data_IF_837069674879
#
_entry.id   IF_837069674879
#
_cell.length_a   1.000
_cell.length_b   1.000
_cell.length_c   1.000
_cell.angle_alpha   90.00
_cell.angle_beta   90.00
_cell.angle_gamma   90.00
#
_symmetry.space_group_name_H-M   'P 1'
#
loop_
_entity.id
_entity.type
_entity.pdbx_description
1 polymer ?
#
# COMPACT_ATOMS: atom_id res chain seq x y z
N UNK A 1 -16.58 12.51 -21.56
CA UNK A 1 -17.44 11.71 -20.66
C UNK A 1 -16.58 12.26 -19.40
N UNK A 2 -17.04 13.11 -18.76
CA UNK A 2 -16.54 13.71 -17.45
C UNK A 2 -16.81 12.87 -16.36
N UNK A 3 -16.34 11.52 -16.07
CA UNK A 3 -16.54 10.88 -14.56
C UNK A 3 -15.89 11.51 -13.52
N UNK A 4 -16.58 12.42 -12.89
CA UNK A 4 -17.15 13.18 -11.30
C UNK A 4 -15.73 12.00 -10.56
N UNK A 5 -14.33 12.10 -10.15
CA UNK A 5 -13.62 11.17 -9.90
C UNK A 5 -13.48 11.35 -8.64
N UNK A 6 -14.15 10.33 -8.00
CA UNK A 6 -14.30 10.01 -6.37
C UNK A 6 -13.01 10.19 -6.04
N UNK A 7 -13.16 9.90 -4.62
CA UNK A 7 -11.65 10.21 -4.00
C UNK A 7 -11.04 8.61 -3.77
N UNK A 8 -9.59 8.79 -4.35
CA UNK A 8 -8.73 7.55 -4.24
C UNK A 8 -9.17 6.32 -2.90
N UNK A 9 -9.40 5.36 -4.12
CA UNK A 9 -9.73 4.18 -2.82
C UNK A 9 -8.85 3.78 -2.19
N UNK A 10 -7.78 4.17 -2.53
CA UNK A 10 -6.09 3.73 -1.50
C UNK A 10 -5.28 4.50 -1.63
N UNK A 11 -4.73 4.83 -0.15
CA UNK A 11 -3.63 5.75 -0.27
C UNK A 11 -2.38 4.92 0.41
N UNK A 12 -0.94 4.88 0.49
CA UNK A 12 0.20 4.06 1.29
C UNK A 12 0.60 4.90 1.85
N UNK A 13 0.49 4.92 3.34
CA UNK A 13 1.01 5.16 4.43
C UNK A 13 2.46 5.21 4.56
N UNK A 14 3.56 5.83 4.49
CA UNK A 14 5.36 5.50 4.88
C UNK A 14 5.28 6.10 6.23
N UNK A 15 5.82 5.12 7.28
CA UNK A 15 6.38 5.75 8.52
C UNK A 15 7.71 5.95 8.94
N UNK A 16 8.02 6.96 8.42
CA UNK A 16 9.14 7.89 8.75
C UNK A 16 9.77 7.88 10.34
N UNK A 17 11.03 7.74 10.73
CA UNK A 17 11.83 7.33 12.35
C UNK A 17 11.52 9.13 12.16
N UNK A 18 10.76 9.01 13.55
CA UNK A 18 11.02 10.65 13.92
C UNK A 18 11.69 11.58 13.65
N UNK A 19 11.03 13.41 13.18
CA UNK A 19 12.12 14.12 12.69
C UNK A 19 12.39 13.75 11.34
N UNK A 20 12.21 12.90 10.67
CA UNK A 20 12.25 12.47 9.62
C UNK A 20 11.05 12.59 8.26
N UNK A 21 10.13 12.78 8.68
CA UNK A 21 8.70 13.02 7.92
C UNK A 21 8.55 13.76 6.88
N UNK A 22 9.62 14.89 7.36
CA UNK A 22 9.40 15.77 6.06
C UNK A 22 10.38 15.92 5.24
N UNK A 23 11.13 15.37 5.38
CA UNK A 23 11.95 15.31 4.33
C UNK A 23 11.57 13.86 3.48
N UNK A 24 11.42 12.79 3.85
CA UNK A 24 10.76 11.78 3.29
C UNK A 24 9.67 12.37 2.92
N UNK A 25 8.65 12.80 2.99
CA UNK A 25 7.49 13.47 2.12
C UNK A 25 8.24 14.30 0.99
N UNK A 26 8.94 15.15 1.63
CA UNK A 26 9.60 16.31 0.44
C UNK A 26 10.01 15.11 -1.19
N UNK A 27 11.32 14.23 -0.26
CA UNK A 27 11.47 13.40 -1.53
C UNK A 27 10.60 12.76 -2.40
N UNK A 28 9.91 12.25 -1.88
CA UNK A 28 8.76 11.16 -2.12
C UNK A 28 8.00 12.25 -3.65
N UNK A 29 7.75 13.64 -2.94
CA UNK A 29 7.05 14.51 -3.68
C UNK A 29 7.40 15.19 -4.97
N UNK A 30 8.74 14.96 -4.67
CA UNK A 30 9.58 15.44 -5.83
C UNK A 30 10.12 14.25 -7.37
N UNK A 31 9.99 13.07 -6.45
CA UNK A 31 9.70 12.06 -7.68
C UNK A 31 8.19 12.05 -8.26
N UNK A 32 7.71 12.29 -7.53
CA UNK A 32 6.42 11.87 -7.93
C UNK A 32 5.89 13.15 -8.82
N UNK A 33 5.91 14.48 -8.57
CA UNK A 33 5.88 15.79 -9.62
C UNK A 33 6.38 15.31 -10.59
N UNK A 34 7.51 15.10 -10.96
CA UNK A 34 7.35 14.86 -12.43
C UNK A 34 6.38 13.77 -13.20
N UNK A 35 5.66 13.13 -12.73
CA UNK A 35 4.98 12.31 -13.09
C UNK A 35 3.22 12.58 -12.91
N UNK A 36 2.89 12.81 -11.72
CA UNK A 36 1.65 12.52 -11.39
C UNK A 36 1.61 13.43 -10.41
N UNK A 37 0.79 15.02 -10.69
CA UNK A 37 1.08 15.98 -9.56
C UNK A 37 -0.38 15.80 -9.09
N UNK A 38 -1.28 15.02 -9.90
CA UNK A 38 -2.61 15.55 -9.40
C UNK A 38 -3.39 14.10 -8.04
N UNK A 39 -2.37 13.03 -8.59
CA UNK A 39 -2.35 12.09 -7.27
C UNK A 39 -1.91 11.50 -6.37
N UNK A 40 -2.26 12.05 -5.10
CA UNK A 40 -1.28 12.20 -4.07
C UNK A 40 -1.57 10.51 -3.37
N UNK A 41 -1.09 9.72 -3.51
CA UNK A 41 -1.62 7.99 -3.07
C UNK A 41 -0.31 7.60 -2.06
N UNK A 42 1.15 8.68 -1.98
CA UNK A 42 1.63 8.52 -0.85
C UNK A 42 0.92 8.84 0.35
N UNK A 43 1.42 9.33 1.53
CA UNK A 43 1.15 9.98 2.76
C UNK A 43 2.47 9.63 4.02
N UNK A 44 3.24 10.22 4.66
CA UNK A 44 4.23 10.15 5.24
C UNK A 44 3.63 10.30 6.79
N UNK A 45 3.62 9.50 7.51
CA UNK A 45 3.53 10.20 8.91
C UNK A 45 4.99 9.36 9.71
N UNK A 46 4.96 9.41 10.57
CA UNK A 46 6.01 9.59 11.81
C UNK A 46 5.84 8.64 13.15
N UNK A 47 6.27 7.67 12.85
CA UNK A 47 6.27 6.34 14.16
C UNK A 47 6.46 6.82 15.65
N UNK A 48 5.35 6.40 16.27
CA UNK A 48 5.86 6.87 17.66
C UNK A 48 6.73 6.55 18.74
N UNK A 49 7.57 5.18 17.89
CA UNK A 49 8.57 5.00 18.69
C UNK A 49 9.43 4.23 18.18
N UNK A 50 10.97 4.04 17.96
CA UNK A 50 11.72 3.90 17.07
C UNK A 50 11.60 2.43 16.81
N UNK A 51 11.93 1.47 15.58
CA UNK A 51 11.30 0.23 15.39
C UNK A 51 12.90 -0.52 16.55
N UNK A 52 12.17 -1.05 16.72
CA UNK A 52 13.11 -2.19 17.70
C UNK A 52 13.31 -3.29 16.88
N UNK A 53 14.74 -3.11 15.90
CA UNK A 53 15.41 -4.18 15.31
C UNK A 53 15.56 -5.55 16.20
N UNK A 54 14.22 -6.46 16.36
CA UNK A 54 14.11 -7.32 17.08
C UNK A 54 14.87 -8.03 16.33
N UNK A 55 16.68 -8.18 16.28
CA UNK A 55 17.41 -9.26 15.70
C UNK A 55 17.12 -10.78 16.16
N UNK A 56 16.05 -11.33 15.90
CA UNK A 56 15.68 -12.45 15.51
C UNK A 56 15.70 -12.15 13.51
N UNK A 57 17.23 -12.99 13.73
CA UNK A 57 17.37 -13.73 12.18
C UNK A 57 16.71 -14.85 11.86
N UNK A 58 15.11 -14.80 11.66
CA UNK A 58 14.57 -15.62 11.00
C UNK A 58 15.38 -15.89 10.12
N UNK A 59 14.99 -17.85 9.76
CA UNK A 59 16.34 -17.69 8.75
C UNK A 59 15.75 -17.89 7.52
N UNK A 60 17.34 -17.85 6.70
CA UNK A 60 17.48 -17.29 5.14
C UNK A 60 17.06 -17.61 4.30
N UNK A 61 16.03 -17.95 4.28
CA UNK A 61 15.09 -18.02 3.00
C UNK A 61 15.65 -17.15 2.28
N UNK A 62 15.39 -16.77 1.09
CA UNK A 62 15.72 -15.44 0.38
C UNK A 62 14.00 -15.09 0.30
N UNK A 63 14.27 -14.19 0.40
CA UNK A 63 13.31 -12.77 1.34
C UNK A 63 12.91 -12.08 0.22
N UNK A 64 11.71 -11.50 -0.40
CA UNK A 64 11.51 -11.02 -1.40
C UNK A 64 11.04 -9.97 -1.16
N UNK A 65 11.15 -8.44 -0.80
CA UNK A 65 10.58 -7.51 -0.49
C UNK A 65 8.54 -7.36 -0.67
N UNK A 66 8.12 -7.58 0.14
CA UNK A 66 6.90 -7.78 0.12
C UNK A 66 6.01 -6.01 -0.80
N UNK A 67 6.41 -5.32 -0.76
CA UNK A 67 6.09 -3.88 -1.81
C UNK A 67 6.85 -3.85 -2.41
N UNK A 68 6.57 -3.20 -3.94
CA UNK A 68 7.91 -2.44 -4.69
C UNK A 68 6.82 -1.22 -5.68
N UNK A 69 7.11 -0.46 -5.60
CA UNK A 69 6.69 0.99 -6.45
C UNK A 69 7.11 0.78 -8.06
N UNK A 70 6.42 1.21 -8.96
CA UNK A 70 7.05 1.10 -10.26
C UNK A 70 6.45 2.06 -10.68
N UNK A 71 7.41 2.93 -11.64
CA UNK A 71 7.18 3.91 -12.53
C UNK A 71 7.56 3.72 -14.25
N UNK A 72 5.97 3.43 -14.96
CA UNK A 72 6.36 3.04 -16.55
C UNK A 72 6.08 4.57 -16.94
N UNK A 73 7.04 4.77 -17.80
CA UNK A 73 7.41 6.18 -18.47
C UNK A 73 7.63 6.30 -20.08
N UNK A 74 7.01 6.76 -20.37
CA UNK A 74 6.97 6.85 -22.19
C UNK A 74 8.19 7.82 -22.55
N UNK A 75 9.01 6.99 -23.46
CA UNK A 75 10.24 7.49 -24.25
C UNK A 75 9.74 9.08 -24.89
N UNK A 76 8.94 9.33 -25.82
CA UNK A 76 9.00 9.84 -26.53
C UNK A 76 8.46 11.56 -26.27
N UNK A 77 7.65 11.12 -25.10
CA UNK A 77 7.41 12.72 -24.73
C UNK A 77 8.05 12.53 -23.02
N UNK A 78 8.43 12.13 -23.02
CA UNK A 78 9.26 12.10 -21.57
C UNK A 78 10.81 11.65 -21.12
N UNK A 79 11.64 11.52 -22.53
CA UNK A 79 12.73 11.18 -21.79
C UNK A 79 13.58 11.96 -21.07
N UNK A 80 13.58 13.26 -20.72
CA UNK A 80 13.34 13.99 -19.54
C UNK A 80 13.06 13.86 -18.43
N UNK A 81 11.74 13.22 -18.22
CA UNK A 81 10.97 12.92 -17.19
C UNK A 81 11.62 11.56 -16.44
N UNK A 82 12.02 10.41 -17.33
CA UNK A 82 12.63 9.34 -17.36
C UNK A 82 13.88 9.37 -16.57
N UNK A 83 14.49 10.50 -17.52
CA UNK A 83 16.05 10.75 -16.76
C UNK A 83 15.69 11.12 -15.50
N UNK A 84 15.27 12.15 -15.07
CA UNK A 84 15.36 12.82 -13.96
C UNK A 84 14.76 11.99 -13.13
N UNK A 85 13.47 10.71 -13.41
CA UNK A 85 13.11 10.50 -12.43
C UNK A 85 14.19 8.92 -11.72
N UNK A 86 14.86 8.74 -12.78
CA UNK A 86 16.16 7.69 -12.36
C UNK A 86 17.74 8.80 -11.73
N UNK A 87 17.36 9.67 -12.40
CA UNK A 87 18.84 10.36 -11.79
C UNK A 87 18.67 11.05 -10.02
N UNK A 88 17.12 11.17 -9.84
CA UNK A 88 16.66 11.03 -8.61
C UNK A 88 16.99 9.64 -7.54
N UNK A 89 16.48 8.37 -8.38
CA UNK A 89 16.56 7.55 -7.14
C UNK A 89 17.89 7.00 -7.79
N UNK A 90 19.13 7.57 -8.11
CA UNK A 90 20.36 7.42 -8.20
C UNK A 90 21.25 7.89 -7.15
N UNK A 91 20.38 9.04 -6.50
CA UNK A 91 21.19 9.69 -5.27
C UNK A 91 20.05 9.83 -3.94
N UNK A 92 21.60 10.37 -3.11
CA UNK A 92 20.69 10.54 -1.69
C UNK A 92 19.35 11.08 -1.70
N UNK A 93 18.62 10.52 -0.68
CA UNK A 93 17.96 9.48 0.23
C UNK A 93 18.19 7.84 -0.40
N UNK A 94 17.88 8.15 -1.80
CA UNK A 94 17.83 6.59 -2.25
C UNK A 94 18.84 5.88 -2.12
N UNK A 95 18.69 4.18 -1.85
CA UNK A 95 19.81 3.68 -1.67
C UNK A 95 19.84 2.26 -2.72
N UNK A 96 20.67 1.80 -3.36
CA UNK A 96 20.80 0.90 -4.24
C UNK A 96 19.89 -0.37 -3.66
N UNK A 97 18.91 -1.51 -3.98
CA UNK A 97 18.67 -2.42 -2.94
C UNK A 97 19.35 -3.56 -3.70
N UNK A 98 19.98 -4.10 -3.25
CA UNK A 98 20.72 -5.95 -3.70
C UNK A 98 19.95 -6.73 -3.43
N UNK A 99 19.40 -7.41 -4.32
CA UNK A 99 18.69 -8.88 -3.82
C UNK A 99 19.46 -9.61 -3.91
N UNK A 100 20.19 -9.56 -2.66
CA UNK A 100 21.19 -10.59 -2.21
C UNK A 100 20.93 -12.10 -2.30
N UNK A 101 19.51 -12.53 -2.63
CA UNK A 101 19.62 -14.07 -2.25
C UNK A 101 18.69 -14.66 -3.46
N UNK A 102 18.38 -14.52 -4.42
CA UNK A 102 17.92 -14.88 -5.78
C UNK A 102 19.03 -15.45 -6.35
N UNK A 103 19.13 -16.92 -6.60
CA UNK A 103 20.03 -17.32 -7.77
C UNK A 103 19.92 -17.20 -9.21
N UNK A 104 21.47 -16.49 -9.56
CA UNK A 104 20.98 -15.40 -11.01
C UNK A 104 20.76 -16.50 -11.99
N UNK A 105 20.80 -18.00 -11.48
CA UNK A 105 20.66 -18.68 -12.51
C UNK A 105 18.64 -19.40 -12.25
N UNK A 106 18.25 -19.14 -11.49
CA UNK A 106 16.92 -19.05 -11.29
C UNK A 106 16.19 -18.62 -11.62
N UNK A 107 16.44 -17.10 -12.26
CA UNK A 107 15.62 -16.03 -12.60
C UNK A 107 16.21 -14.63 -14.00
N UNK A 108 16.48 -15.80 -15.00
CA UNK A 108 16.96 -14.23 -15.98
C UNK A 108 15.60 -13.90 -16.22
N UNK A 109 14.25 -14.60 -16.27
CA UNK A 109 12.98 -13.66 -17.09
C UNK A 109 12.12 -13.39 -15.64
N UNK A 110 12.56 -12.62 -14.67
CA UNK A 110 12.09 -12.05 -13.25
C UNK A 110 12.16 -10.31 -13.33
N UNK A 111 13.61 -10.73 -13.96
CA UNK A 111 14.62 -9.15 -13.44
C UNK A 111 15.71 -8.87 -14.70
N UNK A 112 15.44 -9.11 -15.64
CA UNK A 112 16.05 -8.54 -16.50
C UNK A 112 16.26 -6.97 -16.33
N UNK A 113 17.00 -6.08 -16.19
CA UNK A 113 17.51 -5.31 -16.27
C UNK A 113 16.91 -4.34 -15.05
N UNK A 114 16.32 -5.13 -13.80
CA UNK A 114 16.03 -3.95 -12.31
C UNK A 114 16.42 -3.69 -11.60
N UNK A 115 17.11 -2.34 -12.05
CA UNK A 115 17.67 -1.62 -10.31
C UNK A 115 16.33 -1.41 -9.60
N UNK A 116 16.56 -1.70 -8.51
CA UNK A 116 15.48 -1.15 -7.26
C UNK A 116 16.79 -0.38 -6.29
N UNK A 117 15.73 0.83 -5.64
CA UNK A 117 16.02 1.50 -5.05
C UNK A 117 15.07 1.64 -3.47
N UNK A 118 15.83 1.81 -2.25
CA UNK A 118 14.59 1.91 -1.37
C UNK A 118 15.57 3.05 -0.54
N UNK A 119 14.38 4.00 -0.09
CA UNK A 119 15.34 5.08 1.05
C UNK A 119 14.93 4.54 2.75
N UNK A 120 14.85 3.21 2.91
CA UNK A 120 15.33 2.42 4.26
C UNK A 120 15.11 1.20 4.09
N UNK A 121 15.48 0.22 4.55
CA UNK A 121 15.55 -1.66 4.73
C UNK A 121 13.98 -1.85 4.56
N UNK A 122 13.18 -1.21 5.66
CA UNK A 122 11.56 -1.59 6.12
C UNK A 122 10.94 -0.84 4.96
N UNK A 123 11.10 0.02 3.71
CA UNK A 123 10.37 0.91 2.84
C UNK A 123 9.86 -0.46 1.66
N UNK A 124 9.07 -0.04 1.03
CA UNK A 124 9.01 -0.68 -0.20
C UNK A 124 10.09 0.16 -1.31
N UNK A 125 10.69 -0.63 -2.04
CA UNK A 125 11.45 -0.61 -3.27
C UNK A 125 11.27 0.44 -4.07
N UNK A 126 11.20 1.17 -4.67
CA UNK A 126 11.02 1.46 -6.26
C UNK A 126 12.09 1.36 -7.19
N UNK A 127 11.21 1.68 -8.50
CA UNK A 127 11.91 1.94 -10.05
C UNK A 127 11.59 2.35 -10.79
N UNK A 128 12.03 2.54 -12.07
CA UNK A 128 11.58 3.47 -13.27
C UNK A 128 11.47 2.25 -14.31
N UNK A 129 10.46 1.85 -15.08
CA UNK A 129 10.78 1.18 -16.50
C UNK A 129 10.11 2.26 -17.31
N UNK A 130 10.86 1.96 -18.88
CA UNK A 130 10.75 2.96 -20.02
C UNK A 130 9.34 1.71 -20.55
N UNK A 131 8.59 2.67 -21.36
CA UNK A 131 7.55 2.01 -22.15
C UNK A 131 7.39 2.37 -23.82
N UNK A 132 7.37 2.17 -24.72
CA UNK A 132 7.48 2.20 -25.93
C UNK A 132 6.43 2.32 -26.82
N UNK A 133 4.85 2.48 -25.73
CA UNK A 133 3.83 2.67 -25.92
C UNK A 133 2.84 2.22 -24.99
N UNK A 134 1.83 3.53 -25.03
CA UNK A 134 0.50 3.22 -23.81
C UNK A 134 0.07 4.14 -22.66
N UNK A 135 -0.16 4.09 -21.92
CA UNK A 135 -0.26 5.49 -20.64
C UNK A 135 0.75 4.95 -19.60
N UNK A 136 1.00 6.00 -19.26
CA UNK A 136 2.36 6.03 -18.02
C UNK A 136 1.16 5.33 -16.90
N UNK A 137 2.11 4.86 -16.06
CA UNK A 137 1.88 3.85 -14.96
C UNK A 137 2.38 4.23 -13.97
N UNK A 138 1.88 4.15 -12.74
CA UNK A 138 2.32 4.55 -11.43
C UNK A 138 1.81 2.86 -10.90
N UNK A 139 2.61 2.05 -10.29
CA UNK A 139 1.87 0.92 -9.91
C UNK A 139 2.45 0.15 -8.51
N UNK A 140 1.95 0.02 -7.25
CA UNK A 140 2.29 -0.04 -6.20
C UNK A 140 2.29 -2.20 -6.60
N UNK A 141 2.94 -2.59 -6.40
CA UNK A 141 2.66 -4.29 -7.04
C UNK A 141 2.99 -4.91 -5.15
N UNK A 142 2.15 -5.59 -4.37
CA UNK A 142 2.12 -6.51 -3.80
C UNK A 142 3.07 -8.00 -4.21
N UNK A 143 3.87 -8.50 -3.64
CA UNK A 143 4.15 -9.25 -3.61
C UNK A 143 3.52 -10.62 -2.93
N UNK A 144 3.12 -11.68 -3.26
CA UNK A 144 2.54 -12.74 -2.88
C UNK A 144 3.31 -14.00 -2.43
N UNK A 145 3.24 -14.55 -1.44
CA UNK A 145 4.02 -15.81 -1.38
C UNK A 145 3.17 -16.56 -2.64
N UNK A 146 3.58 -18.43 -3.07
CA UNK A 146 3.08 -19.03 -3.99
C UNK A 146 1.73 -19.62 -3.31
N UNK A 147 1.84 -19.90 -1.91
CA UNK A 147 0.19 -20.49 -1.95
C UNK A 147 -0.43 -19.65 -1.34
N UNK A 148 -0.55 -18.14 -1.32
CA UNK A 148 -1.62 -16.99 -0.63
C UNK A 148 -1.88 -16.12 -1.95
N UNK A 149 -1.50 -16.73 -2.93
CA UNK A 149 -2.01 -15.78 -4.06
C UNK A 149 -3.91 -15.29 -4.75
N UNK A 150 -3.75 -16.79 -4.76
CA UNK A 150 -5.28 -16.80 -4.97
C UNK A 150 -6.22 -16.16 -4.28
N UNK A 151 -5.78 -16.51 -2.54
CA UNK A 151 -6.96 -15.79 -1.74
C UNK A 151 -6.36 -14.02 -0.99
N UNK A 152 -4.98 -13.88 -1.58
CA UNK A 152 -4.88 -12.41 -1.72
C UNK A 152 -5.77 -11.89 -2.74
N UNK A 153 -5.69 -12.36 -3.70
CA UNK A 153 -6.56 -11.38 -4.91
C UNK A 153 -8.16 -11.61 -4.42
N UNK A 154 -8.32 -12.58 -3.79
CA UNK A 154 -9.62 -12.43 -3.29
C UNK A 154 -10.16 -11.87 -2.05
N UNK A 155 -9.00 -11.37 -1.20
CA UNK A 155 -9.04 -9.99 -0.42
C UNK A 155 -9.06 -8.73 -0.95
N UNK A 156 -8.45 -8.67 -1.84
CA UNK A 156 -8.14 -7.16 -2.60
C UNK A 156 -9.05 -6.99 -3.34
N UNK A 157 -10.03 -7.87 -3.98
CA UNK A 157 -10.72 -7.53 -4.67
C UNK A 157 -12.25 -7.49 -3.77
N UNK A 158 -12.18 -8.19 -2.83
CA UNK A 158 -13.29 -7.93 -2.06
C UNK A 158 -13.27 -6.52 -0.86
N UNK A 159 -11.81 -6.18 -0.51
CA UNK A 159 -11.72 -4.67 -0.10
C UNK A 159 -12.18 -3.68 -1.27
N UNK A 160 -11.23 -3.70 -2.36
CA UNK A 160 -12.03 -2.83 -3.32
C UNK A 160 -13.04 -2.88 -3.99
N UNK A 161 -13.99 -3.54 -3.64
CA UNK A 161 -15.26 -3.90 -4.37
C UNK A 161 -15.13 -4.01 -6.22
N UNK A 162 -14.30 -4.51 -6.50
CA UNK A 162 -13.22 -4.67 -8.30
C UNK A 162 -12.72 -5.83 -8.09
N UNK A 163 -13.08 -6.50 -9.47
CA UNK A 163 -12.37 -7.31 -9.68
C UNK A 163 -11.00 -7.53 -10.73
N UNK A 164 -10.41 -7.97 -10.17
CA UNK A 164 -8.52 -8.09 -10.63
C UNK A 164 -8.94 -8.65 -11.93
N UNK A 165 -8.23 -7.76 -12.68
CA UNK A 165 -7.54 -8.02 -14.24
C UNK A 165 -6.29 -8.70 -13.83
N UNK A 166 -6.86 -10.10 -14.88
CA UNK A 166 -5.56 -10.93 -14.63
C UNK A 166 -4.85 -10.93 -15.65
N UNK A 167 -3.60 -10.66 -16.15
CA UNK A 167 -2.84 -10.55 -17.26
C UNK A 167 -2.16 -12.14 -17.96
N UNK A 168 -1.18 -12.60 -16.44
CA UNK A 168 -0.96 -13.71 -16.44
C UNK A 168 -1.43 -14.74 -15.17
N UNK A 169 -1.06 -16.01 -15.29
CA UNK A 169 -1.43 -17.12 -13.89
C UNK A 169 -0.85 -16.11 -12.42
N UNK A 170 0.60 -15.31 -12.99
CA UNK A 170 0.90 -15.19 -11.50
C UNK A 170 0.91 -13.78 -11.51
N UNK A 171 -0.07 -12.75 -12.42
CA UNK A 171 0.35 -11.44 -12.30
C UNK A 171 -1.81 -10.85 -12.35
N UNK A 172 -1.87 -9.96 -11.31
CA UNK A 172 -3.10 -9.11 -11.82
C UNK A 172 -3.05 -7.63 -11.02
N UNK A 173 -3.74 -6.99 -11.49
CA UNK A 173 -4.02 -5.97 -11.07
C UNK A 173 -5.27 -5.14 -11.21
N UNK A 174 -5.75 -4.30 -10.20
CA UNK A 174 -6.72 -3.27 -10.08
C UNK A 174 -6.26 -1.96 -10.70
N UNK A 175 -6.97 -1.06 -11.68
CA UNK A 175 -7.10 0.25 -11.90
C UNK A 175 -7.75 0.77 -10.94
N UNK A 176 -7.12 2.02 -9.88
CA UNK A 176 -7.32 2.97 -9.08
C UNK A 176 -7.83 3.60 -9.43
N UNK A 177 -7.14 4.25 -10.18
CA UNK A 177 -7.28 5.94 -11.07
C UNK A 177 -6.77 5.62 -12.30
N UNK A 178 -7.36 6.72 -13.19
CA UNK A 178 -6.91 6.18 -14.72
C UNK A 178 -7.43 7.69 -15.34
N UNK A 179 -6.36 8.56 -16.28
CA UNK A 179 -6.79 9.75 -17.05
C UNK A 179 -6.61 9.12 -18.19
N UNK A 180 -6.47 10.17 -19.38
CA UNK A 180 -5.74 10.01 -20.74
C UNK A 180 -5.00 9.27 -21.07
N UNK A 181 -3.55 9.99 -20.53
CA UNK A 181 -2.53 9.84 -20.46
C UNK A 181 -1.30 8.80 -18.90
N UNK A 182 -2.72 8.80 -17.75
CA UNK A 182 -2.05 8.12 -16.68
C UNK A 182 -2.82 7.45 -15.76
N UNK A 183 -2.42 5.80 -15.61
CA UNK A 183 -2.86 5.20 -14.64
C UNK A 183 -2.24 4.77 -13.49
N UNK A 184 -2.84 4.64 -12.44
CA UNK A 184 -2.59 4.33 -11.26
C UNK A 184 -3.33 3.00 -10.58
N UNK A 185 -2.58 1.97 -10.52
CA UNK A 185 -2.55 0.73 -10.60
C UNK A 185 -2.24 -0.21 -8.98
N UNK A 186 -2.62 -0.44 -8.49
CA UNK A 186 -2.18 -2.06 -7.30
C UNK A 186 -2.42 -3.06 -8.20
N UNK A 187 -1.20 -4.36 -8.18
CA UNK A 187 -0.85 -5.22 -8.31
C UNK A 187 -0.54 -6.47 -7.64
N UNK A 188 -0.84 -7.35 -7.83
CA UNK A 188 -0.40 -8.64 -7.39
C UNK A 188 0.28 -9.69 -7.85
N UNK A 189 1.79 -10.00 -7.19
CA UNK A 189 2.36 -10.82 -8.00
C UNK A 189 2.86 -12.06 -7.53
N UNK A 190 2.79 -13.37 -7.71
CA UNK A 190 2.81 -14.09 -7.19
C UNK A 190 4.65 -14.34 -7.24
N UNK A 191 4.75 -15.40 -6.31
CA UNK A 191 6.43 -15.01 -5.96
C UNK A 191 6.41 -16.82 -6.30
N UNK A 192 7.48 -17.42 -6.78
CA UNK A 192 7.90 -18.76 -7.19
C UNK A 192 7.51 -19.12 -5.78
N UNK A 193 7.61 -21.07 -6.32
CA UNK A 193 7.55 -21.47 -5.19
C UNK A 193 9.03 -21.99 -4.12
N UNK A 194 8.54 -21.85 -2.50
CA UNK A 194 9.85 -21.69 -1.65
C UNK A 194 10.31 -20.76 -1.66
N UNK A 195 9.84 -19.14 -2.49
CA UNK A 195 10.63 -17.93 -1.66
C UNK A 195 9.32 -17.43 -0.51
N UNK A 196 9.42 -16.61 0.14
CA UNK A 196 9.27 -15.88 1.56
C UNK A 196 9.06 -14.35 1.02
N UNK A 197 8.09 -13.73 1.33
CA UNK A 197 7.77 -12.31 1.42
C UNK A 197 8.55 -11.90 2.66
N UNK A 198 9.23 -10.78 2.75
CA UNK A 198 9.27 -9.92 3.94
C UNK A 198 8.54 -8.97 3.43
N UNK A 199 7.92 -8.58 4.66
CA UNK A 199 6.83 -7.38 5.01
C UNK A 199 7.48 -5.96 5.23
N UNK A 200 7.08 -5.18 4.72
CA UNK A 200 7.70 -3.88 5.25
C UNK A 200 7.12 -2.89 5.96
N UNK A 201 7.73 -3.59 7.29
CA UNK A 201 7.16 -2.83 8.54
C UNK A 201 6.50 -1.32 8.21
N UNK A 202 7.72 -0.72 7.64
CA UNK A 202 7.41 1.01 7.62
C UNK A 202 6.50 1.44 6.72
N UNK A 203 5.50 0.22 5.84
CA UNK A 203 4.44 0.60 5.22
C UNK A 203 3.33 0.20 5.32
N UNK A 204 1.99 0.66 5.31
CA UNK A 204 0.71 0.52 5.63
C UNK A 204 -0.23 0.93 4.71
N UNK A 205 -0.81 0.24 3.90
CA UNK A 205 -1.79 0.45 3.00
C UNK A 205 -3.21 0.51 3.55
N UNK A 206 -3.40 2.11 3.01
CA UNK A 206 -4.98 2.47 3.83
C UNK A 206 -6.06 2.05 2.26
N UNK A 207 -7.23 1.71 3.04
CA UNK A 207 -8.33 1.19 1.85
C UNK A 207 -9.80 2.03 2.66
N UNK A 208 -10.04 2.61 1.95
CA UNK A 208 -11.69 3.27 2.00
C UNK A 208 -12.78 2.62 1.72
N UNK A 209 -13.33 2.13 2.78
CA UNK A 209 -14.25 1.00 2.91
C UNK A 209 -15.68 1.24 3.27
N UNK A 210 -16.62 1.16 2.72
CA UNK A 210 -18.17 1.92 3.03
C UNK A 210 -19.01 0.92 4.07
N UNK A 211 -19.08 -0.31 4.31
CA UNK A 211 -19.34 -1.12 5.30
C UNK A 211 -18.02 -2.44 6.08
N UNK A 212 -17.71 -1.58 7.29
CA UNK A 212 -16.68 -2.59 7.80
C UNK A 212 -17.14 -4.00 8.41
N UNK A 213 -18.23 -3.67 8.69
CA UNK A 213 -19.26 -5.05 9.22
C UNK A 213 -18.77 -6.46 8.05
N UNK A 214 -19.18 -5.90 6.99
CA UNK A 214 -19.37 -6.87 6.10
C UNK A 214 -17.88 -7.88 5.33
N UNK A 215 -16.78 -6.72 5.77
CA UNK A 215 -15.65 -7.50 5.68
C UNK A 215 -14.90 -8.41 6.54
N UNK A 216 -15.23 -7.78 8.22
CA UNK A 216 -14.63 -8.41 8.91
C UNK A 216 -14.52 -9.76 9.56
N UNK A 217 -15.43 -10.76 8.70
CA UNK A 217 -15.44 -11.96 8.96
C UNK A 217 -14.89 -12.78 7.93
N UNK A 218 -14.46 -11.60 6.70
CA UNK A 218 -13.96 -12.31 5.91
C UNK A 218 -12.48 -11.97 5.32
N UNK A 219 -11.97 -11.66 6.60
CA UNK A 219 -10.28 -10.88 6.84
C UNK A 219 -9.46 -12.18 7.43
N UNK A 220 -8.72 -12.44 6.94
CA UNK A 220 -7.57 -14.00 7.12
C UNK A 220 -7.04 -13.43 8.89
N UNK A 221 -6.82 -11.95 9.15
CA UNK A 221 -6.20 -11.80 10.67
C UNK A 221 -7.21 -10.85 11.30
N UNK A 222 -7.38 -10.82 12.56
CA UNK A 222 -8.09 -10.06 13.74
C UNK A 222 -8.35 -8.51 12.77
N UNK A 223 -9.24 -7.91 12.88
CA UNK A 223 -9.74 -6.54 12.87
C UNK A 223 -9.92 -5.50 14.21
N UNK A 224 -8.69 -5.06 14.11
CA UNK A 224 -8.48 -3.98 15.50
C UNK A 224 -9.03 -2.99 15.12
N UNK A 225 -10.23 -2.11 15.92
CA UNK A 225 -10.50 -0.97 15.93
C UNK A 225 -9.28 0.39 16.27
N UNK A 226 -8.53 0.86 15.89
CA UNK A 226 -8.21 2.16 16.28
C UNK A 226 -9.08 3.13 16.72
N UNK A 227 -9.71 3.74 15.49
CA UNK A 227 -10.64 4.70 16.11
C UNK A 227 -12.42 4.49 15.54
N UNK A 228 -12.99 5.28 15.63
CA UNK A 228 -14.50 5.30 15.00
C UNK A 228 -14.75 4.91 14.15
N UNK A 229 -13.77 5.35 13.11
CA UNK A 229 -13.53 5.49 11.47
C UNK A 229 -12.64 4.53 10.91
N UNK A 230 -11.57 3.94 11.78
CA UNK A 230 -10.59 3.63 11.39
C UNK A 230 -9.85 1.70 12.15
N UNK A 231 -9.35 1.09 11.23
CA UNK A 231 -9.34 -0.52 11.63
C UNK A 231 -8.05 -0.75 11.15
N UNK A 232 -7.70 -1.63 11.86
CA UNK A 232 -6.55 -2.84 11.58
C UNK A 232 -6.50 -4.04 11.27
N UNK A 233 -5.86 -4.44 10.70
CA UNK A 233 -5.28 -5.87 10.22
C UNK A 233 -4.08 -6.23 9.29
N UNK A 234 -3.75 -7.31 8.85
CA UNK A 234 -2.86 -7.71 8.59
C UNK A 234 -3.52 -8.41 6.62
N UNK A 235 -2.46 -8.63 5.45
CA UNK A 235 -3.20 -9.52 4.45
C UNK A 235 -2.26 -11.16 4.92
N UNK A 236 -2.81 -11.75 4.20
CA UNK A 236 -2.12 -13.23 3.77
C UNK A 236 -0.24 -13.06 4.06
N UNK A 237 0.18 -12.17 3.56
CA UNK A 237 1.64 -12.44 3.81
C UNK A 237 2.12 -11.69 4.78
N UNK A 238 1.27 -10.82 5.42
CA UNK A 238 1.73 -9.71 6.46
C UNK A 238 1.70 -8.60 6.38
N UNK A 239 1.20 -8.02 5.30
CA UNK A 239 0.92 -6.48 4.63
C UNK A 239 -0.13 -6.13 5.64
N UNK A 240 0.49 -4.62 6.33
CA UNK A 240 -0.30 -3.75 7.54
C UNK A 240 -1.19 -3.30 6.31
N UNK A 241 -3.14 -3.29 6.73
CA UNK A 241 -3.84 -2.96 6.09
C UNK A 241 -4.62 -1.81 6.95
N UNK A 242 -5.04 -0.67 6.58
CA UNK A 242 -5.59 0.13 7.76
C UNK A 242 -7.05 0.06 6.62
N UNK A 243 -8.30 -0.06 7.30
CA UNK A 243 -9.67 -0.28 6.58
C UNK A 243 -10.21 1.18 7.12
N UNK A 244 -10.67 2.20 6.70
CA UNK A 244 -10.82 3.53 6.88
C UNK A 244 -12.57 3.49 6.13
N UNK A 245 -13.13 3.94 6.92
CA UNK A 245 -14.62 4.18 6.91
C UNK A 245 -14.92 5.63 5.94
N UNK A 246 -15.39 5.47 4.98
CA UNK A 246 -15.99 6.95 4.34
C UNK A 246 -17.00 7.66 4.47
N UNK A 247 -17.46 8.18 5.80
CA UNK A 247 -18.57 8.57 5.84
C UNK A 247 -19.78 8.84 4.34
N UNK A 248 -20.61 8.35 3.87
CA UNK A 248 -21.67 8.64 2.90
C UNK A 248 -22.15 9.81 2.48
N UNK A 249 -21.73 10.95 1.55
CA UNK A 249 -22.58 12.07 1.56
C UNK A 249 -24.10 11.67 1.73
N UNK A 250 -24.46 12.68 2.64
CA UNK A 250 -25.63 12.64 3.25
C UNK A 250 -27.14 11.55 3.92
N UNK A 251 -27.20 11.39 4.93
CA UNK A 251 -27.99 11.78 5.43
C UNK A 251 -28.71 10.26 6.26
N UNK A 252 -28.78 9.52 7.16
CA UNK A 252 -28.69 8.79 8.07
C UNK A 252 -27.74 7.90 8.99
N UNK A 253 -27.67 9.02 10.00
CA UNK A 253 -26.57 7.92 11.15
C UNK A 253 -27.62 6.53 11.73
N UNK A 254 -27.07 6.15 11.53
CA UNK A 254 -27.53 4.50 12.16
C UNK A 254 -26.67 4.28 13.09
N UNK A 255 -26.54 4.64 13.93
CA UNK A 255 -25.67 4.69 15.11
C UNK A 255 -24.84 2.91 14.96
N UNK A 256 -23.37 2.72 14.74
CA UNK A 256 -23.31 1.36 15.10
C UNK A 256 -23.64 0.21 16.38
N UNK A 257 -24.43 -0.46 16.44
CA UNK A 257 -24.33 -1.31 18.01
C UNK A 257 -22.90 -2.33 17.66
N UNK A 258 -22.53 -2.25 16.52
CA UNK A 258 -21.02 -3.12 16.26
C UNK A 258 -19.82 -3.04 17.32
N UNK A 259 -19.65 -1.46 17.95
CA UNK A 259 -18.82 -1.36 18.78
C UNK A 259 -18.22 -2.16 19.76
N UNK A 260 -19.86 -2.67 20.93
CA UNK A 260 -19.78 -3.51 21.55
C UNK A 260 -19.59 -5.39 21.69
N UNK A 261 -19.50 -5.77 20.33
CA UNK A 261 -19.11 -7.19 19.76
C UNK A 261 -17.53 -7.14 19.89
N UNK A 262 -16.88 -6.23 19.19
CA UNK A 262 -15.25 -6.03 18.49
C UNK A 262 -14.76 -5.93 20.56
N UNK A 263 -14.90 -5.19 21.17
CA UNK A 263 -14.37 -5.14 22.20
C UNK A 263 -14.67 -5.47 23.47
N UNK A 264 -14.21 -6.70 23.97
CA UNK A 264 -14.66 -7.41 25.24
C UNK A 264 -15.45 -6.77 26.37
N UNK A 265 -16.48 -7.12 26.50
CA UNK A 265 -17.50 -6.31 27.70
C UNK A 265 -16.30 -5.19 29.08
N UNK A 266 -15.47 -5.80 28.91
CA UNK A 266 -14.86 -4.79 29.98
C UNK A 266 -14.35 -3.24 29.86
N UNK A 267 -13.95 -3.50 28.39
CA UNK A 267 -13.21 -1.81 27.79
C UNK A 267 -14.82 -0.63 27.75
N UNK A 268 -15.42 -1.56 27.68
CA UNK A 268 -17.08 -0.17 27.38
C UNK A 268 -17.18 0.48 28.12
N UNK A 269 -16.64 0.22 29.59
CA UNK A 269 -17.44 1.34 31.01
C UNK A 269 -16.61 2.57 30.56
N UNK A 270 -15.07 2.60 30.29
CA UNK A 270 -14.25 4.00 30.38
C UNK A 270 -15.03 4.55 29.63
N UNK A 271 -14.85 4.39 28.61
CA UNK A 271 -15.33 4.99 26.83
C UNK A 271 -16.78 5.84 26.94
N UNK A 272 -17.88 4.97 27.76
CA UNK A 272 -19.05 5.48 27.60
C UNK A 272 -19.71 6.97 28.75
N UNK A 273 -18.47 7.13 29.97
CA UNK A 273 -18.75 7.97 30.73
C UNK A 273 -18.22 9.72 29.82
N UNK A 274 -17.46 9.63 29.03
CA UNK A 274 -17.20 10.82 27.94
C UNK A 274 -18.29 11.48 27.06
N UNK A 275 -19.10 10.85 26.30
CA UNK A 275 -20.00 11.14 25.43
C UNK A 275 -21.39 11.98 26.06
N UNK A 276 -21.60 12.03 27.14
CA UNK A 276 -23.00 12.73 27.74
C UNK A 276 -22.90 13.39 28.77
N UNK A 277 -21.88 14.74 28.29
CA UNK A 277 -22.21 16.46 29.11
C UNK A 277 -21.81 17.31 27.92
N UNK A 278 -23.18 17.60 26.67
CA UNK A 278 -23.16 18.23 26.34
C UNK A 278 -24.03 18.54 25.11
N UNK A 279 -25.51 18.31 26.22
CA UNK A 279 -26.65 18.53 26.10
C UNK A 279 -27.08 19.77 26.29
N UNK A 280 -26.50 21.29 25.78
CA UNK A 280 -26.95 22.53 26.01
C UNK A 280 -28.93 22.33 26.37
N UNK A 281 -28.84 23.38 27.51
CA UNK A 281 -30.41 23.73 27.39
C UNK A 281 -30.35 25.10 26.78
N UNK A 282 -31.39 24.65 25.86
CA UNK A 282 -32.84 25.72 25.42
C UNK A 282 -33.24 26.88 26.47
#
# INVERSE_FOLDING_TARGET
>A
MDETQGPLAMTVHLLANSGHGSLLQRTLDQLLDCICPEVRIFQVSERAGALEFYGKSLPKRSRFPGMSVLLFLHESLGEERLFRALDALQHSPWQCYPIQDVPRRLCPYLLANQDFYSLDSQMPVWGVRQVHCGTEILRVTLYCSFDNYEDAIRLYEMILQREATLQKSNFCFFVLYATESFSLQLSLKQLPLGMSVDPKESSVLQFKVQEIGQLVPLLPNPCIPISSTRWQTQDYDGNKILLQMVPWEAGLFHKCQWYQQACGERDCRAAATQLECRKGKV
#
